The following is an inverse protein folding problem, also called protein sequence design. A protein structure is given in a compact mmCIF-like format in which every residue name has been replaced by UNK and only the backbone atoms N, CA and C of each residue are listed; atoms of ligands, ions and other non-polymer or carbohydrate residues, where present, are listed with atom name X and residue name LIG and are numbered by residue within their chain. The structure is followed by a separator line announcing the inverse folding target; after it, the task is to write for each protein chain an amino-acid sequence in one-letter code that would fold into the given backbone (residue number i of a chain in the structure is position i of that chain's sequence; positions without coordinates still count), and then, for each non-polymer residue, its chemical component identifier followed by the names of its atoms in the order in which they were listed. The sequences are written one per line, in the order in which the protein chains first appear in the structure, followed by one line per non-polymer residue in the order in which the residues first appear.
data_IF_585482976022
#
_entry.id   IF_585482976022
#
_cell.length_a   1.000
_cell.length_b   1.000
_cell.length_c   1.000
_cell.angle_alpha   90.00
_cell.angle_beta   90.00
_cell.angle_gamma   90.00
#
_symmetry.space_group_name_H-M   'P 1'
#
loop_
_entity.id
_entity.type
_entity.pdbx_description
1 polymer ?
#
# COMPACT_ATOMS: atom_id res chain seq x y z
N UNK A 1 37.89 -49.61 64.22
CA UNK A 1 38.17 -48.49 63.22
C UNK A 1 37.80 -49.04 61.18
N UNK A 2 37.75 -49.96 61.27
CA UNK A 2 37.36 -50.39 60.39
C UNK A 2 36.14 -50.80 59.53
N UNK A 3 35.39 -50.84 60.22
CA UNK A 3 33.79 -50.60 59.80
C UNK A 3 33.12 -49.52 59.50
N UNK A 4 34.31 -48.57 60.17
CA UNK A 4 33.65 -47.16 59.49
C UNK A 4 34.16 -46.39 57.85
N UNK A 5 35.30 -47.35 57.58
CA UNK A 5 35.68 -46.82 56.32
C UNK A 5 35.26 -47.66 55.09
N UNK A 6 34.54 -49.02 55.63
CA UNK A 6 33.62 -49.85 54.49
C UNK A 6 32.56 -49.16 54.53
N UNK A 7 31.77 -48.41 55.59
CA UNK A 7 30.33 -48.19 55.19
C UNK A 7 30.54 -46.76 54.23
N UNK A 8 31.49 -46.03 54.18
CA UNK A 8 32.01 -44.83 53.49
C UNK A 8 32.16 -44.91 51.89
N UNK A 9 32.68 -46.22 51.44
CA UNK A 9 33.15 -46.65 50.31
C UNK A 9 32.16 -47.56 49.62
N UNK A 10 30.97 -48.10 50.07
CA UNK A 10 29.72 -48.55 50.07
C UNK A 10 28.65 -47.31 49.60
N UNK A 11 28.68 -46.49 50.56
CA UNK A 11 27.67 -45.26 50.02
C UNK A 11 28.33 -44.78 48.90
N UNK A 12 29.70 -44.24 48.93
CA UNK A 12 30.47 -43.80 47.40
C UNK A 12 30.23 -44.63 46.49
N UNK A 13 29.93 -45.72 46.03
CA UNK A 13 29.63 -46.72 45.19
C UNK A 13 28.58 -46.33 44.50
N UNK A 14 27.32 -46.39 45.93
CA UNK A 14 25.68 -46.53 45.10
C UNK A 14 25.66 -45.03 44.73
N UNK A 15 26.16 -43.85 45.37
CA UNK A 15 26.31 -42.41 45.06
C UNK A 15 26.60 -42.43 43.25
N UNK A 16 28.32 -43.30 43.34
CA UNK A 16 28.62 -43.15 41.80
C UNK A 16 27.82 -44.59 40.91
N UNK A 17 26.87 -45.19 41.24
CA UNK A 17 26.24 -45.72 40.17
C UNK A 17 24.64 -45.10 40.25
N UNK A 18 24.23 -44.66 41.07
CA UNK A 18 22.87 -43.31 40.95
C UNK A 18 23.22 -42.25 39.86
N UNK A 19 25.19 -41.72 40.16
CA UNK A 19 24.78 -40.80 39.17
C UNK A 19 24.46 -41.42 37.92
N UNK A 20 25.69 -42.73 37.38
CA UNK A 20 25.53 -42.96 35.68
C UNK A 20 24.50 -43.27 35.43
N UNK A 21 23.11 -43.61 36.31
CA UNK A 21 21.69 -44.04 35.42
C UNK A 21 21.27 -43.01 35.29
N UNK A 22 21.66 -41.89 35.53
CA UNK A 22 21.07 -40.22 35.80
C UNK A 22 21.71 -40.04 34.19
N UNK A 23 22.78 -40.07 34.09
CA UNK A 23 22.98 -39.61 32.26
C UNK A 23 22.92 -40.94 31.36
N UNK A 24 22.28 -41.45 31.26
CA UNK A 24 22.17 -42.67 30.43
C UNK A 24 20.64 -42.48 29.75
N UNK A 25 19.64 -42.02 30.19
CA UNK A 25 18.09 -41.34 30.41
C UNK A 25 18.14 -40.28 29.52
N UNK A 26 19.16 -39.77 28.60
CA UNK A 26 18.89 -38.55 27.82
C UNK A 26 19.16 -39.15 26.15
N UNK A 27 17.84 -40.63 25.81
CA UNK A 27 17.28 -40.28 24.84
C UNK A 27 16.41 -39.34 24.17
N UNK A 28 17.19 -38.50 23.98
CA UNK A 28 15.96 -36.78 23.69
C UNK A 28 15.41 -37.67 22.11
N UNK A 29 14.14 -37.72 22.54
CA UNK A 29 13.14 -38.37 21.39
C UNK A 29 13.20 -37.44 20.35
N UNK A 30 13.50 -36.90 19.38
CA UNK A 30 13.38 -35.67 18.16
C UNK A 30 11.92 -36.03 17.91
N UNK A 31 11.46 -34.82 17.93
CA UNK A 31 9.88 -34.86 17.82
C UNK A 31 9.71 -34.60 16.53
N UNK A 32 9.32 -35.42 15.89
CA UNK A 32 9.29 -34.58 13.93
C UNK A 32 8.04 -34.20 13.99
N UNK A 33 7.41 -33.61 14.81
CA UNK A 33 6.21 -32.64 15.00
C UNK A 33 6.66 -31.38 14.70
N UNK A 34 8.19 -31.17 15.49
CA UNK A 34 8.90 -29.49 15.30
C UNK A 34 9.46 -29.20 14.07
N UNK A 35 9.90 -30.51 12.71
CA UNK A 35 10.00 -29.86 11.32
C UNK A 35 9.01 -30.11 10.42
N UNK A 36 7.54 -30.34 11.09
CA UNK A 36 6.40 -30.38 10.11
C UNK A 36 5.88 -29.02 10.11
N UNK A 37 5.80 -28.71 8.62
CA UNK A 37 6.03 -27.50 8.19
C UNK A 37 4.75 -26.95 8.78
N UNK A 38 4.52 -25.80 9.51
CA UNK A 38 2.68 -24.98 9.56
C UNK A 38 2.02 -25.20 8.81
N UNK A 39 0.92 -25.71 8.78
CA UNK A 39 -0.32 -25.57 7.43
C UNK A 39 -0.39 -24.08 7.60
N UNK A 40 -0.20 -24.01 6.14
CA UNK A 40 -0.49 -22.46 5.52
C UNK A 40 -2.25 -22.04 5.19
N UNK A 41 -2.29 -20.75 6.10
CA UNK A 41 -4.05 -20.72 5.82
C UNK A 41 -3.96 -19.85 4.23
N UNK A 42 -4.87 -20.36 3.96
CA UNK A 42 -5.08 -19.82 2.27
C UNK A 42 -5.93 -18.81 2.64
N UNK A 43 -7.27 -18.40 3.42
CA UNK A 43 -8.38 -17.58 3.99
C UNK A 43 -7.83 -17.60 5.69
N UNK A 44 -8.13 -16.11 5.92
CA UNK A 44 -7.83 -15.41 6.75
C UNK A 44 -8.61 -16.15 7.98
N UNK A 45 -7.88 -16.29 9.24
CA UNK A 45 -8.96 -17.21 10.49
C UNK A 45 -10.19 -16.21 10.90
N UNK A 46 -11.01 -16.90 10.90
CA UNK A 46 -12.27 -16.78 11.53
C UNK A 46 -12.09 -16.09 12.61
N UNK A 47 -13.16 -15.06 12.58
CA UNK A 47 -12.53 -13.79 13.94
C UNK A 47 -13.33 -14.23 15.22
N UNK A 48 -13.16 -14.72 16.04
CA UNK A 48 -14.28 -15.30 17.37
C UNK A 48 -14.36 -14.65 18.52
N UNK A 49 -14.28 -13.04 17.99
CA UNK A 49 -14.90 -11.99 18.30
C UNK A 49 -14.56 -10.70 17.90
N UNK A 50 -13.57 -10.64 16.92
CA UNK A 50 -13.38 -9.23 16.47
C UNK A 50 -13.01 -8.84 15.15
N UNK A 51 -13.63 -8.52 13.99
CA UNK A 51 -13.47 -8.52 12.63
C UNK A 51 -12.06 -8.20 12.36
N UNK A 52 -11.42 -9.83 11.85
CA UNK A 52 -10.08 -8.75 10.59
C UNK A 52 -9.89 -8.23 9.76
N UNK A 53 -9.50 -6.56 9.91
CA UNK A 53 -9.36 -6.00 9.17
C UNK A 53 -8.44 -5.46 8.65
N UNK A 54 -8.42 -5.08 7.35
CA UNK A 54 -6.95 -4.27 6.96
C UNK A 54 -7.27 -2.57 7.03
N UNK A 55 -6.45 -1.95 7.99
CA UNK A 55 -6.99 -0.67 7.35
C UNK A 55 -5.67 0.17 6.91
N UNK A 56 -5.97 0.92 5.68
CA UNK A 56 -4.90 1.61 4.68
C UNK A 56 -5.86 3.23 5.53
N UNK A 57 -4.27 3.67 6.25
CA UNK A 57 -4.50 5.51 6.59
C UNK A 57 -3.71 6.45 5.71
N UNK A 58 -4.26 7.17 4.96
CA UNK A 58 -3.95 8.57 4.59
C UNK A 58 -4.18 9.81 4.64
N UNK A 59 -2.78 9.85 5.55
CA UNK A 59 -2.06 11.15 6.34
C UNK A 59 -1.85 12.39 5.55
N UNK A 60 -2.59 13.52 5.40
CA UNK A 60 -1.70 14.95 4.35
C UNK A 60 -1.62 15.93 5.30
N UNK A 61 -0.93 16.54 5.57
CA UNK A 61 -0.56 17.51 6.41
C UNK A 61 -0.24 18.72 5.49
N UNK A 62 -0.93 19.94 5.51
CA UNK A 62 -0.94 21.03 4.78
C UNK A 62 -0.40 22.32 5.95
N UNK A 63 0.55 22.78 5.36
CA UNK A 63 1.32 24.06 5.92
C UNK A 63 0.08 25.41 5.69
N UNK A 64 -0.11 25.82 6.38
CA UNK A 64 -0.85 27.10 6.34
C UNK A 64 0.05 28.13 6.33
N UNK A 65 0.07 29.14 5.61
CA UNK A 65 0.70 30.49 5.77
C UNK A 65 0.08 31.67 6.49
N UNK A 66 1.39 32.26 7.80
CA UNK A 66 0.08 32.89 8.59
C UNK A 66 1.60 33.62 9.32
N UNK A 67 2.04 34.66 10.71
CA UNK A 67 2.30 34.73 11.50
C UNK A 67 3.06 33.68 12.32
N UNK A 68 2.20 32.65 12.68
CA UNK A 68 2.58 31.60 13.61
C UNK A 68 2.64 30.12 12.79
N UNK A 69 3.23 29.36 12.78
CA UNK A 69 3.35 28.09 11.77
C UNK A 69 2.10 26.65 12.23
N UNK A 70 0.94 27.05 11.93
CA UNK A 70 -0.46 26.03 11.98
C UNK A 70 0.03 24.82 10.58
N UNK A 71 -0.28 23.74 11.32
CA UNK A 71 -0.16 22.79 10.12
C UNK A 71 -1.82 22.10 10.01
N UNK A 72 -2.40 22.17 9.11
CA UNK A 72 -3.96 21.16 8.79
C UNK A 72 -3.91 19.69 8.74
N UNK A 73 -3.75 18.89 9.84
CA UNK A 73 -3.80 17.55 9.34
C UNK A 73 -5.20 17.07 8.89
N UNK A 74 -5.15 15.94 7.78
CA UNK A 74 -6.38 15.33 7.42
C UNK A 74 -5.65 13.40 7.06
N UNK A 75 -6.84 12.63 7.64
CA UNK A 75 -6.68 11.87 8.21
C UNK A 75 -7.75 10.89 7.10
N UNK A 76 -7.38 10.32 6.02
CA UNK A 76 -8.58 9.59 5.85
C UNK A 76 -8.35 8.00 6.23
N UNK A 77 -9.35 7.21 6.59
CA UNK A 77 -9.28 6.09 7.23
C UNK A 77 -10.08 4.94 6.06
N UNK A 78 -9.39 4.09 5.65
CA UNK A 78 -9.92 2.68 4.60
C UNK A 78 -10.11 1.23 5.41
N UNK A 79 -11.06 1.24 5.73
CA UNK A 79 -10.90 -0.12 6.79
C UNK A 79 -11.59 -1.20 5.11
N UNK A 80 -10.77 -2.21 5.29
CA UNK A 80 -11.25 -3.42 4.67
C UNK A 80 -11.44 -4.44 5.51
N UNK A 81 -12.83 -5.73 5.17
CA UNK A 81 -12.68 -7.02 6.24
C UNK A 81 -12.42 -7.71 4.85
N UNK A 82 -11.48 -8.55 5.92
CA UNK A 82 -11.01 -9.71 5.21
C UNK A 82 -11.59 -11.13 5.24
N UNK A 83 -11.31 -11.52 3.46
CA UNK A 83 -12.05 -12.71 3.61
C UNK A 83 -11.93 -13.91 4.17
N UNK A 84 -12.90 -14.25 5.27
CA UNK A 84 -12.65 -15.77 5.83
C UNK A 84 -13.11 -16.79 5.56
N UNK A 85 -13.53 -17.15 3.97
CA UNK A 85 -14.47 -18.18 3.46
C UNK A 85 -13.82 -18.16 1.92
N UNK A 86 -13.52 -19.28 1.54
CA UNK A 86 -12.70 -19.59 0.15
C UNK A 86 -13.78 -19.53 -1.08
N UNK A 87 -15.19 -19.37 -0.53
CA UNK A 87 -16.14 -19.70 -1.54
C UNK A 87 -16.15 -18.03 -2.08
N UNK A 88 -15.37 -17.10 -1.52
CA UNK A 88 -15.36 -15.59 -1.74
C UNK A 88 -14.62 -15.25 -2.92
N UNK A 89 -13.39 -16.04 -2.65
CA UNK A 89 -11.88 -16.31 -3.72
C UNK A 89 -12.13 -16.52 -5.22
N UNK A 90 -13.27 -18.28 -4.57
CA UNK A 90 -13.71 -18.91 -5.93
C UNK A 90 -14.52 -18.24 -7.26
N UNK A 91 -15.16 -17.41 -6.55
CA UNK A 91 -16.13 -16.72 -7.33
C UNK A 91 -16.57 -15.73 -7.48
N UNK A 92 -15.30 -14.79 -7.93
CA UNK A 92 -15.38 -13.56 -8.45
C UNK A 92 -16.35 -12.66 -9.24
N UNK A 93 -16.94 -13.15 -9.88
CA UNK A 93 -18.11 -12.88 -11.38
C UNK A 93 -19.15 -12.21 -10.57
N UNK A 94 -19.42 -13.12 -9.45
CA UNK A 94 -20.79 -12.77 -9.06
C UNK A 94 -20.72 -11.52 -7.90
N UNK A 95 -19.84 -10.61 -7.50
CA UNK A 95 -19.28 -9.79 -6.54
C UNK A 95 -19.23 -8.47 -7.65
N UNK A 96 -18.41 -8.98 -8.91
CA UNK A 96 -17.84 -8.01 -9.47
C UNK A 96 -19.29 -6.95 -10.06
N UNK A 97 -20.20 -7.79 -10.11
CA UNK A 97 -21.78 -7.40 -10.52
C UNK A 97 -22.23 -6.00 -9.69
N UNK A 98 -21.89 -6.18 -8.44
CA UNK A 98 -22.54 -5.16 -7.34
C UNK A 98 -21.59 -4.37 -6.92
N UNK A 99 -20.38 -4.59 -7.63
CA UNK A 99 -19.31 -3.18 -7.47
C UNK A 99 -18.89 -2.73 -8.64
N UNK A 100 -19.43 -3.32 -9.86
CA UNK A 100 -19.74 -1.89 -11.08
C UNK A 100 -20.64 -0.69 -11.01
N UNK A 101 -21.63 -1.22 -10.46
CA UNK A 101 -22.26 -0.12 -10.01
C UNK A 101 -21.65 0.92 -8.91
N UNK A 102 -20.94 0.10 -8.21
CA UNK A 102 -19.80 1.38 -6.67
C UNK A 102 -18.87 1.90 -8.12
N UNK A 103 -18.10 0.78 -8.69
CA UNK A 103 -17.14 1.24 -9.55
C UNK A 103 -17.42 2.50 -10.82
N UNK A 104 -18.09 2.87 -11.36
CA UNK A 104 -18.61 4.09 -11.93
C UNK A 104 -18.17 5.35 -11.05
N UNK A 105 -18.05 5.41 -9.82
CA UNK A 105 -17.30 6.13 -8.55
C UNK A 105 -15.93 6.34 -8.69
N UNK A 106 -15.30 5.07 -9.32
CA UNK A 106 -13.90 5.01 -9.25
C UNK A 106 -12.88 4.72 -10.57
N UNK A 107 -14.01 5.40 -11.79
CA UNK A 107 -12.86 5.59 -13.15
C UNK A 107 -12.48 6.62 -12.88
N UNK A 108 -11.17 6.72 -13.96
CA UNK A 108 -9.84 7.49 -13.83
C UNK A 108 -10.82 9.01 -14.43
N UNK A 109 -11.85 8.79 -15.21
CA UNK A 109 -12.67 9.99 -15.46
C UNK A 109 -13.23 10.74 -13.81
N UNK A 110 -13.77 9.96 -13.56
CA UNK A 110 -14.47 10.26 -12.01
C UNK A 110 -13.37 11.12 -11.38
N UNK A 111 -12.11 10.61 -11.04
CA UNK A 111 -11.02 11.39 -10.35
C UNK A 111 -10.55 11.79 -11.01
N UNK A 112 -10.68 12.98 -12.39
CA UNK A 112 -9.89 13.68 -13.25
C UNK A 112 -11.04 14.83 -12.91
N UNK A 113 -12.31 14.60 -12.88
CA UNK A 113 -13.58 15.44 -12.44
C UNK A 113 -13.45 16.08 -11.58
N UNK A 114 -12.42 14.91 -10.51
CA UNK A 114 -12.46 15.44 -9.04
C UNK A 114 -11.79 16.65 -8.72
N UNK A 115 -9.95 16.30 -9.31
CA UNK A 115 -9.11 17.16 -9.35
C UNK A 115 -9.27 18.26 -10.17
N UNK A 116 -9.96 18.52 -11.67
CA UNK A 116 -10.35 19.47 -12.05
C UNK A 116 -10.96 20.34 -11.08
N UNK A 117 -11.91 19.89 -10.55
CA UNK A 117 -12.65 20.69 -9.22
C UNK A 117 -11.89 21.21 -8.17
N UNK A 118 -10.94 20.91 -7.26
CA UNK A 118 -10.15 20.72 -6.47
C UNK A 118 -8.81 22.10 -6.86
N UNK A 119 -8.38 22.05 -8.63
CA UNK A 119 -7.79 22.89 -8.94
C UNK A 119 -8.30 24.15 -9.35
N UNK A 120 -9.95 24.37 -9.70
CA UNK A 120 -10.65 25.73 -9.59
C UNK A 120 -10.10 26.96 -8.85
N UNK A 121 -9.43 26.99 -7.96
CA UNK A 121 -8.55 27.73 -7.01
C UNK A 121 -7.76 28.21 -7.82
N UNK A 122 -7.20 27.68 -8.60
CA UNK A 122 -5.66 27.80 -9.57
C UNK A 122 -6.26 28.43 -11.16
N UNK A 123 -7.19 28.74 -11.33
CA UNK A 123 -7.69 29.07 -12.76
C UNK A 123 -8.67 28.49 -13.19
N UNK A 124 -8.62 27.70 -14.74
CA UNK A 124 -9.67 27.04 -15.03
C UNK A 124 -9.18 25.76 -14.38
N UNK A 125 -9.96 24.97 -13.36
CA UNK A 125 -9.16 23.91 -12.75
C UNK A 125 -9.27 23.07 -13.92
N UNK A 126 -10.47 22.37 -14.76
CA UNK A 126 -10.09 21.55 -15.95
C UNK A 126 -8.33 21.70 -16.94
N UNK A 127 -8.20 22.96 -17.08
CA UNK A 127 -7.66 23.66 -18.06
C UNK A 127 -5.56 23.21 -17.45
N UNK A 128 -6.14 23.50 -15.62
CA UNK A 128 -5.14 23.08 -14.89
C UNK A 128 -4.67 21.83 -14.61
N UNK A 129 -5.34 20.89 -14.80
CA UNK A 129 -5.20 19.51 -15.00
C UNK A 129 -4.90 19.13 -16.20
N UNK A 130 -5.23 19.74 -16.95
CA UNK A 130 -4.64 19.19 -18.81
C UNK A 130 -3.48 19.95 -18.78
N UNK A 131 -2.66 20.90 -18.21
CA UNK A 131 -1.26 21.54 -17.59
C UNK A 131 -0.66 20.66 -17.10
N UNK A 132 -1.29 20.23 -15.95
CA UNK A 132 -0.55 19.31 -15.26
C UNK A 132 0.04 17.75 -16.24
N UNK A 133 -1.06 17.21 -16.51
CA UNK A 133 -1.11 15.88 -17.58
C UNK A 133 0.43 15.93 -18.63
N UNK A 134 0.00 17.63 -18.91
CA UNK A 134 0.90 17.91 -20.42
C UNK A 134 2.48 17.89 -19.82
N UNK A 135 2.60 18.35 -19.13
CA UNK A 135 3.60 18.45 -18.15
C UNK A 135 4.39 17.15 -17.81
N UNK A 136 3.86 16.74 -17.07
CA UNK A 136 3.88 15.16 -16.43
C UNK A 136 4.45 14.31 -17.71
N UNK A 137 4.46 14.35 -18.68
CA UNK A 137 4.30 13.44 -20.21
C UNK A 137 5.50 14.59 -20.76
N UNK A 138 5.86 15.68 -21.19
CA UNK A 138 7.02 16.49 -21.40
C UNK A 138 8.07 16.06 -20.71
N UNK A 139 8.18 16.23 -18.73
CA UNK A 139 9.07 15.73 -17.80
C UNK A 139 8.72 14.36 -17.18
N UNK A 140 8.63 12.96 -17.21
CA UNK A 140 8.52 12.42 -16.62
C UNK A 140 9.08 12.53 -15.28
N UNK A 141 8.24 11.78 -14.25
CA UNK A 141 8.56 11.90 -12.89
C UNK A 141 10.01 10.83 -12.56
N UNK A 142 11.17 11.46 -12.75
CA UNK A 142 12.39 10.07 -12.20
C UNK A 142 12.24 9.51 -10.82
N UNK A 143 12.25 8.02 -11.17
CA UNK A 143 12.29 6.74 -10.33
C UNK A 143 13.05 7.10 -8.92
N UNK A 144 14.20 8.16 -9.15
CA UNK A 144 14.45 8.46 -8.31
C UNK A 144 13.45 9.87 -6.93
N UNK A 145 12.72 10.03 -7.36
CA UNK A 145 11.65 10.71 -6.58
C UNK A 145 10.83 10.11 -5.59
N UNK A 146 10.98 8.61 -5.41
CA UNK A 146 10.23 7.66 -4.44
C UNK A 146 8.78 7.42 -5.04
N UNK A 147 7.93 6.64 -4.25
CA UNK A 147 6.84 6.42 -3.97
C UNK A 147 5.94 7.25 -4.69
N UNK A 148 6.25 8.40 -4.25
CA UNK A 148 5.11 9.66 -4.74
C UNK A 148 5.25 9.85 -6.05
N UNK A 149 6.76 9.63 -6.73
CA UNK A 149 6.79 10.45 -8.37
C UNK A 149 6.00 9.17 -9.31
N UNK A 150 6.00 8.09 -8.72
CA UNK A 150 5.85 6.74 -8.99
C UNK A 150 4.06 6.90 -9.31
N UNK A 151 3.86 7.03 -8.10
CA UNK A 151 2.11 7.48 -7.79
C UNK A 151 1.49 8.90 -9.15
N UNK A 152 1.80 9.74 -8.75
CA UNK A 152 1.94 10.53 -9.61
C UNK A 152 2.21 10.68 -11.29
N UNK A 153 3.38 9.85 -11.49
CA UNK A 153 3.10 8.84 -13.02
C UNK A 153 2.62 8.32 -13.11
N UNK A 154 1.89 7.53 -12.53
CA UNK A 154 0.62 6.49 -12.86
C UNK A 154 -0.52 7.14 -12.93
N UNK A 155 -0.87 7.87 -11.82
CA UNK A 155 -1.79 9.69 -12.31
C UNK A 155 -2.56 9.79 -13.01
N UNK A 156 -1.06 10.78 -13.42
CA UNK A 156 -1.15 12.08 -14.56
C UNK A 156 -0.94 11.34 -16.01
N UNK A 157 -0.58 9.64 -15.78
CA UNK A 157 -0.45 8.91 -17.52
C UNK A 157 -1.77 8.83 -17.68
N UNK A 158 -3.16 9.26 -18.49
CA UNK A 158 -4.05 8.44 -19.06
C UNK A 158 -3.87 7.32 -19.81
N UNK A 159 -2.65 7.69 -20.68
CA UNK A 159 -2.34 5.68 -21.30
C UNK A 159 -2.00 4.78 -20.42
N UNK A 160 -2.05 4.98 -19.06
CA UNK A 160 -1.37 3.93 -18.25
C UNK A 160 -2.71 2.67 -18.21
N UNK A 161 -3.76 3.20 -18.08
CA UNK A 161 -4.91 2.12 -17.84
C UNK A 161 -5.80 2.36 -19.23
N UNK A 162 -6.31 0.93 -19.65
CA UNK A 162 -7.25 0.82 -20.70
C UNK A 162 -8.27 1.06 -20.31
N UNK A 163 -9.03 2.36 -19.94
CA UNK A 163 -10.38 2.30 -19.97
C UNK A 163 -11.29 2.89 -20.98
N UNK A 164 -12.34 2.44 -21.55
CA UNK A 164 -13.27 3.35 -22.32
C UNK A 164 -13.51 4.34 -22.57
N UNK A 165 -13.37 5.21 -23.29
CA UNK A 165 -13.52 6.53 -23.39
C UNK A 165 -15.70 6.88 -22.97
N UNK A 166 -16.07 6.78 -21.72
CA UNK A 166 -17.36 7.86 -21.89
C UNK A 166 -17.94 8.73 -22.55
N UNK A 167 -16.93 9.82 -22.31
CA UNK A 167 -17.09 11.17 -22.77
C UNK A 167 -16.10 11.81 -23.90
N UNK A 168 -16.44 12.56 -24.33
CA UNK A 168 -15.87 13.69 -25.50
C UNK A 168 -14.40 14.30 -24.62
N UNK A 169 -15.15 14.84 -23.53
CA UNK A 169 -14.06 15.05 -22.85
C UNK A 169 -12.77 14.11 -21.98
N UNK A 170 -13.06 13.27 -22.09
CA UNK A 170 -12.14 12.37 -21.65
C UNK A 170 -10.96 11.83 -22.51
N UNK A 171 -11.21 12.05 -24.58
CA UNK A 171 -10.08 12.41 -24.88
C UNK A 171 -9.52 13.33 -25.35
N UNK A 172 -9.76 14.65 -24.23
CA UNK A 172 -8.61 15.74 -23.79
C UNK A 172 -7.60 15.68 -23.70
N UNK A 173 -7.72 14.75 -21.88
CA UNK A 173 -6.64 14.02 -21.33
C UNK A 173 -5.61 13.64 -22.24
N UNK A 174 -5.56 12.44 -22.89
CA UNK A 174 -5.09 11.84 -24.15
C UNK A 174 -4.32 12.75 -24.61
N UNK A 175 -4.90 13.74 -25.49
CA UNK A 175 -4.43 14.49 -26.03
C UNK A 175 -3.24 15.69 -25.47
N UNK A 176 -3.67 15.39 -24.19
CA UNK A 176 -2.84 16.83 -23.52
C UNK A 176 -1.39 15.96 -23.00
N UNK A 177 -1.73 14.81 -22.93
CA UNK A 177 -0.80 13.59 -22.90
C UNK A 177 0.68 13.39 -24.08
N UNK A 178 -0.07 13.39 -25.29
CA UNK A 178 0.00 13.75 -26.22
C UNK A 178 1.21 14.76 -26.78
N UNK A 179 0.44 15.83 -26.48
CA UNK A 179 0.96 17.53 -26.77
C UNK A 179 2.53 17.15 -26.06
N UNK A 180 2.93 16.92 -24.66
CA UNK A 180 3.39 17.20 -23.75
C UNK A 180 4.73 16.08 -24.14
N UNK A 181 4.44 14.60 -25.08
CA UNK A 181 5.26 14.16 -25.50
C UNK A 181 5.93 14.06 -26.61
N UNK A 182 5.50 15.01 -27.39
CA UNK A 182 5.79 15.08 -29.14
C UNK A 182 6.55 16.29 -28.77
N UNK A 183 5.75 17.43 -27.79
CA UNK A 183 6.05 18.84 -28.18
C UNK A 183 6.00 19.48 -26.83
N UNK A 184 8.12 19.40 -26.48
CA UNK A 184 8.31 20.17 -25.23
C UNK A 184 8.14 21.35 -25.10
N UNK A 185 7.92 22.03 -23.83
CA UNK A 185 8.21 23.35 -23.93
C UNK A 185 6.85 24.38 -23.93
N UNK A 186 5.73 23.73 -24.81
CA UNK A 186 4.51 24.22 -25.49
C UNK A 186 3.21 23.83 -24.38
N UNK A 187 3.44 23.18 -23.29
CA UNK A 187 2.37 23.28 -22.44
C UNK A 187 1.81 24.27 -22.05
N UNK A 188 2.78 25.33 -21.35
CA UNK A 188 2.56 26.52 -20.53
C UNK A 188 1.31 27.67 -22.07
N UNK A 189 2.05 27.58 -23.14
CA UNK A 189 1.46 28.04 -24.20
C UNK A 189 -0.05 27.51 -24.41
N UNK A 190 0.09 26.42 -24.45
CA UNK A 190 -1.69 25.87 -24.88
C UNK A 190 -2.50 26.01 -24.00
N UNK A 191 -2.12 25.46 -23.07
CA UNK A 191 -3.35 25.64 -21.35
C UNK A 191 -2.88 26.76 -20.94
N UNK A 192 -2.70 28.06 -21.61
CA UNK A 192 -2.70 29.24 -20.85
C UNK A 192 -4.22 30.04 -19.41
N UNK A 193 -4.91 28.69 -19.69
CA UNK A 193 -6.21 29.13 -18.98
C UNK A 193 -5.87 29.07 -17.63
N UNK A 194 -4.24 27.91 -17.21
CA UNK A 194 -3.99 27.76 -16.09
C UNK A 194 -2.65 28.84 -15.49
N UNK A 195 -3.06 29.21 -14.61
CA UNK A 195 -1.79 30.38 -14.12
C UNK A 195 -0.65 29.82 -13.49
N UNK A 196 -0.97 29.12 -12.69
CA UNK A 196 0.72 28.49 -12.22
C UNK A 196 0.38 27.08 -12.05
N UNK A 197 1.92 26.34 -12.82
CA UNK A 197 1.59 24.89 -12.94
C UNK A 197 1.49 24.71 -11.49
N UNK A 198 0.15 23.23 -11.50
CA UNK A 198 -0.22 22.42 -10.54
C UNK A 198 1.10 21.51 -9.43
N UNK A 199 2.15 21.06 -10.78
CA UNK A 199 3.37 20.41 -10.52
C UNK A 199 4.48 21.21 -9.74
N UNK A 200 4.41 22.32 -9.91
CA UNK A 200 5.53 23.40 -9.10
C UNK A 200 5.57 23.20 -7.51
N UNK A 201 4.22 23.06 -6.76
CA UNK A 201 3.43 23.02 -5.91
C UNK A 201 4.57 21.85 -5.28
N UNK A 202 4.49 20.53 -5.66
CA UNK A 202 5.11 19.19 -5.48
C UNK A 202 6.46 18.80 -5.76
N UNK A 203 6.92 19.70 -6.63
CA UNK A 203 8.43 19.89 -7.83
C UNK A 203 9.40 20.19 -6.99
N UNK A 204 9.09 21.65 -6.78
CA UNK A 204 9.77 22.37 -5.65
C UNK A 204 11.20 23.11 -6.51
N UNK A 205 10.72 23.17 -8.10
CA UNK A 205 11.87 23.97 -8.64
C UNK A 205 11.30 25.54 -8.84
#
# INVERSE_FOLDING_TARGET
MVNLVVSCHIVGLLYLLATTRGSLRNNKHFDIKSLLRKKRYFVYPDPLGSETKVQVLFGLGLPMEGDVAVILGYVLKCNYNLPYNSSTLSDPYTRYQRDIVREKFLSRWSLYRLLASVMETMGSGRGCLLRAICEAAESPFDHSRGLLGELLHVLLTPSSTPEGHDLHEDLEFHRAEAIGRENPGVCSRIFSECLRSPLEYFTGL
#
